data_IF_980994184755
#
_entry.id   IF_980994184755
#
_cell.length_a   1.000
_cell.length_b   1.000
_cell.length_c   1.000
_cell.angle_alpha   90.00
_cell.angle_beta   90.00
_cell.angle_gamma   90.00
#
_symmetry.space_group_name_H-M   'P 1'
#
loop_
_entity.id
_entity.type
_entity.pdbx_description
1 polymer ?
#
# COMPACT_ATOMS: atom_id res chain seq x y z
N UNK A 1 -0.17 -25.10 -15.55
CA UNK A 1 -0.23 -26.55 -15.36
C UNK A 1 1.08 -26.50 -16.31
N UNK A 2 0.88 -26.94 -17.85
CA UNK A 2 2.12 -27.18 -18.34
C UNK A 2 3.27 -26.78 -18.00
N UNK A 3 3.56 -25.43 -17.87
CA UNK A 3 4.86 -24.98 -17.64
C UNK A 3 5.36 -25.84 -16.35
N UNK A 4 4.36 -25.85 -15.33
CA UNK A 4 5.13 -26.51 -14.19
C UNK A 4 5.69 -28.23 -14.74
N UNK A 5 4.48 -28.91 -15.09
CA UNK A 5 5.16 -30.18 -15.05
C UNK A 5 6.36 -30.66 -16.61
N UNK A 6 6.37 -29.32 -17.34
CA UNK A 6 7.56 -29.57 -17.91
C UNK A 6 9.33 -28.87 -17.38
N UNK A 7 9.16 -27.39 -16.75
CA UNK A 7 9.95 -26.87 -16.74
C UNK A 7 10.08 -27.00 -14.53
N UNK A 8 9.56 -28.19 -14.44
CA UNK A 8 10.00 -28.16 -13.02
C UNK A 8 10.55 -26.98 -12.17
N UNK A 9 9.94 -26.19 -11.80
CA UNK A 9 10.05 -24.83 -10.71
C UNK A 9 10.18 -24.96 -9.56
N UNK A 10 11.24 -24.51 -9.21
CA UNK A 10 11.62 -24.54 -7.46
C UNK A 10 11.16 -23.41 -6.85
N UNK A 11 10.94 -22.44 -7.47
CA UNK A 11 10.45 -21.22 -7.24
C UNK A 11 8.91 -20.47 -8.03
N UNK A 12 8.04 -20.57 -7.24
CA UNK A 12 6.66 -19.55 -7.69
C UNK A 12 6.69 -18.69 -7.63
N UNK A 13 6.35 -17.33 -7.99
CA UNK A 13 6.02 -15.85 -8.06
C UNK A 13 4.77 -15.31 -8.82
N UNK A 14 3.93 -15.26 -8.02
CA UNK A 14 2.52 -14.60 -8.34
C UNK A 14 2.43 -12.76 -8.21
N UNK A 15 2.24 -12.26 -9.31
CA UNK A 15 2.09 -10.70 -9.46
C UNK A 15 1.05 -10.32 -10.10
N UNK A 16 -0.14 -11.25 -10.44
CA UNK A 16 -0.96 -11.14 -11.77
C UNK A 16 -2.10 -10.40 -11.13
N UNK A 17 -2.36 -10.48 -10.17
CA UNK A 17 -3.83 -9.90 -9.77
C UNK A 17 -5.03 -10.58 -9.85
N UNK A 18 -4.57 -12.28 -10.70
CA UNK A 18 -5.77 -13.14 -10.48
C UNK A 18 -5.70 -13.81 -9.13
N UNK A 19 -6.59 -14.01 -8.49
CA UNK A 19 -7.51 -14.69 -7.51
C UNK A 19 -7.34 -16.39 -7.78
N UNK A 20 -6.61 -17.43 -7.20
CA UNK A 20 -6.71 -18.62 -7.34
C UNK A 20 -5.92 -19.32 -8.10
N UNK A 21 -5.42 -18.56 -8.59
CA UNK A 21 -4.30 -18.98 -9.69
C UNK A 21 -3.12 -19.64 -9.44
N UNK A 22 -2.77 -20.40 -8.51
CA UNK A 22 -2.06 -20.98 -8.21
C UNK A 22 -2.39 -22.48 -7.06
N UNK A 23 -3.51 -23.09 -8.03
CA UNK A 23 -4.31 -24.02 -7.48
C UNK A 23 -3.79 -25.36 -6.64
N UNK A 24 -4.43 -26.22 -6.06
CA UNK A 24 -3.72 -27.50 -5.35
C UNK A 24 -2.94 -27.73 -6.47
N UNK A 25 -3.44 -28.43 -7.89
CA UNK A 25 -2.56 -29.58 -8.63
C UNK A 25 -1.23 -28.30 -9.13
N UNK A 26 -1.31 -27.25 -9.42
CA UNK A 26 -0.31 -26.80 -9.26
C UNK A 26 1.10 -26.63 -8.24
N UNK A 27 0.87 -26.41 -6.98
CA UNK A 27 1.61 -26.82 -5.57
C UNK A 27 1.89 -27.99 -5.66
N UNK A 28 0.69 -28.94 -5.55
CA UNK A 28 1.45 -30.54 -5.41
C UNK A 28 2.35 -31.00 -6.59
N UNK A 29 1.73 -30.43 -7.73
CA UNK A 29 2.69 -30.82 -8.69
C UNK A 29 4.43 -30.27 -8.68
N UNK A 30 4.51 -29.28 -8.40
CA UNK A 30 5.71 -29.07 -8.37
C UNK A 30 6.47 -29.57 -6.82
N UNK A 31 5.58 -29.64 -5.60
CA UNK A 31 6.27 -29.80 -4.31
C UNK A 31 6.97 -31.70 -4.80
N UNK A 32 5.79 -32.29 -6.05
CA UNK A 32 6.47 -33.60 -6.20
C UNK A 32 8.08 -33.90 -6.64
N UNK A 33 8.71 -32.47 -7.37
CA UNK A 33 9.83 -32.53 -7.72
C UNK A 33 11.05 -31.96 -6.70
N UNK A 34 10.46 -31.07 -5.87
CA UNK A 34 10.94 -30.20 -4.95
C UNK A 34 10.18 -30.16 -3.76
N UNK A 35 11.58 -31.06 -3.05
CA UNK A 35 11.14 -31.23 -1.61
C UNK A 35 10.41 -29.89 -0.66
N UNK A 36 11.16 -28.71 -1.26
CA UNK A 36 10.93 -27.67 -0.41
C UNK A 36 10.84 -26.15 -1.62
N UNK A 37 9.50 -25.91 -1.98
CA UNK A 37 9.43 -25.38 -2.73
C UNK A 37 9.24 -23.76 -2.28
N UNK A 38 9.40 -22.69 -2.73
CA UNK A 38 9.39 -21.68 -2.63
C UNK A 38 8.11 -20.91 -3.72
N UNK A 39 7.41 -20.68 -2.96
CA UNK A 39 5.83 -20.21 -3.50
C UNK A 39 5.21 -19.20 -2.80
N UNK A 40 5.47 -17.33 -3.61
CA UNK A 40 5.12 -16.17 -3.32
C UNK A 40 3.97 -15.68 -3.86
N UNK A 41 2.88 -15.90 -3.52
CA UNK A 41 1.35 -15.05 -3.74
C UNK A 41 1.50 -13.36 -3.43
N UNK A 42 2.01 -12.80 -4.19
CA UNK A 42 2.73 -11.58 -4.00
C UNK A 42 1.35 -10.31 -4.24
N UNK A 43 -0.06 -10.71 -4.43
CA UNK A 43 -0.76 -10.23 -5.33
C UNK A 43 -1.60 -9.51 -3.93
N UNK A 44 -1.71 -7.83 -4.02
CA UNK A 44 -2.52 -7.23 -3.41
C UNK A 44 -3.86 -6.60 -4.02
N UNK A 45 -5.18 -6.34 -2.86
CA UNK A 45 -4.94 -6.42 -1.54
C UNK A 45 -5.14 -8.01 -1.36
N UNK A 46 -5.56 -8.81 -0.48
CA UNK A 46 -5.31 -10.30 0.18
C UNK A 46 -6.66 -10.93 -0.57
N UNK A 47 -7.61 -10.03 -0.96
CA UNK A 47 -8.62 -10.71 -2.28
C UNK A 47 -8.27 -10.96 -3.42
N UNK A 48 -6.84 -10.49 -3.74
CA UNK A 48 -6.26 -11.18 -4.78
C UNK A 48 -5.13 -11.33 -5.31
N UNK A 49 -4.78 -12.48 -4.39
CA UNK A 49 -3.80 -13.49 -3.42
C UNK A 49 -3.90 -14.42 -4.98
N UNK A 50 -2.86 -15.34 -5.55
CA UNK A 50 -2.81 -16.22 -6.03
C UNK A 50 -3.50 -17.46 -5.08
N UNK A 51 -3.06 -17.60 -4.17
CA UNK A 51 -3.67 -18.52 -3.38
C UNK A 51 -3.61 -18.17 -1.86
N UNK A 52 -4.03 -18.83 -0.94
CA UNK A 52 -4.29 -18.17 0.39
C UNK A 52 -2.75 -19.08 0.98
N UNK A 53 -2.40 -18.62 1.92
CA UNK A 53 -0.90 -19.51 2.77
C UNK A 53 -0.99 -20.70 3.13
N UNK A 54 -2.64 -21.00 3.33
CA UNK A 54 -2.80 -21.99 4.60
C UNK A 54 -2.99 -23.15 3.84
N UNK A 55 -3.36 -22.46 2.25
CA UNK A 55 -4.09 -23.79 1.29
C UNK A 55 -2.10 -24.19 0.76
N UNK A 56 -1.79 -23.49 0.30
CA UNK A 56 -0.57 -23.63 0.02
C UNK A 56 0.58 -25.00 1.38
N UNK A 57 0.24 -24.35 3.04
CA UNK A 57 1.01 -25.34 3.23
C UNK A 57 0.09 -26.43 3.60
N UNK A 58 -0.56 -26.75 3.27
CA UNK A 58 -1.87 -27.76 3.49
C UNK A 58 -1.22 -28.42 2.00
N UNK A 59 -1.35 -28.36 1.07
CA UNK A 59 -0.62 -29.02 0.12
C UNK A 59 0.74 -29.45 -0.04
N UNK A 60 1.69 -28.73 0.29
CA UNK A 60 2.90 -29.31 0.93
C UNK A 60 3.42 -29.53 2.10
N UNK A 61 2.09 -30.00 2.83
CA UNK A 61 2.73 -31.01 4.23
C UNK A 61 3.10 -29.82 5.19
N UNK A 62 3.25 -28.57 4.78
CA UNK A 62 3.88 -27.14 5.36
C UNK A 62 5.81 -27.71 4.98
N UNK A 63 5.79 -27.74 3.85
CA UNK A 63 6.87 -27.71 3.24
C UNK A 63 7.40 -26.35 2.58
N UNK A 64 6.18 -26.07 2.20
CA UNK A 64 6.54 -24.49 1.22
C UNK A 64 7.07 -23.57 2.26
N UNK A 65 7.77 -22.82 1.38
CA UNK A 65 8.32 -21.54 1.77
C UNK A 65 7.55 -20.22 1.34
N UNK A 66 6.14 -19.74 2.23
CA UNK A 66 5.30 -18.81 1.79
C UNK A 66 5.59 -17.45 2.22
N UNK A 67 5.89 -16.73 1.32
CA UNK A 67 5.62 -14.69 1.90
C UNK A 67 4.60 -14.42 0.94
N UNK A 68 3.83 -13.34 1.45
CA UNK A 68 2.81 -12.76 0.85
C UNK A 68 2.93 -11.40 0.80
N UNK A 69 2.15 -10.48 -0.50
CA UNK A 69 2.29 -9.38 -0.44
C UNK A 69 1.54 -8.26 0.66
N UNK A 70 0.47 -8.85 0.84
CA UNK A 70 -0.56 -8.36 2.36
C UNK A 70 -0.23 -9.57 3.31
N UNK A 71 -0.44 -8.58 4.07
CA UNK A 71 -0.42 -9.27 5.84
C UNK A 71 -1.00 -10.46 5.90
N UNK A 72 -1.02 -11.92 6.40
CA UNK A 72 -1.67 -13.17 6.77
C UNK A 72 -1.49 -13.49 8.02
N UNK A 73 -2.44 -13.77 8.96
CA UNK A 73 -2.30 -14.62 9.83
C UNK A 73 -1.02 -15.70 10.05
N UNK A 74 -0.84 -16.66 10.97
CA UNK A 74 0.08 -17.51 11.01
C UNK A 74 -0.74 -18.84 10.84
N UNK A 75 0.15 -20.03 10.44
CA UNK A 75 -1.08 -20.95 9.77
C UNK A 75 -0.91 -22.21 10.91
N UNK A 76 -1.41 -22.49 11.48
CA UNK A 76 -1.57 -23.40 12.56
C UNK A 76 -1.46 -24.72 11.61
N UNK A 77 -0.72 -25.70 11.52
CA UNK A 77 -0.33 -27.18 10.57
C UNK A 77 0.88 -28.32 11.36
N UNK A 78 -0.30 -29.13 11.39
CA UNK A 78 0.63 -30.44 12.27
C UNK A 78 1.01 -29.66 13.93
N UNK A 79 0.42 -28.95 14.83
CA UNK A 79 0.55 -28.43 15.87
C UNK A 79 1.69 -27.65 15.85
N UNK A 80 2.44 -27.24 14.52
CA UNK A 80 3.45 -26.00 13.79
C UNK A 80 2.73 -24.85 13.75
N UNK A 81 3.16 -23.92 14.48
CA UNK A 81 2.74 -22.49 13.92
C UNK A 81 4.31 -21.71 12.78
N UNK A 82 3.47 -21.32 11.75
CA UNK A 82 4.15 -21.07 10.82
C UNK A 82 3.69 -19.80 10.50
N UNK A 83 4.81 -18.52 10.72
CA UNK A 83 4.17 -17.39 10.38
C UNK A 83 4.79 -16.68 8.92
N UNK A 84 3.59 -16.45 8.73
CA UNK A 84 3.57 -15.77 7.13
C UNK A 84 4.21 -14.51 6.59
N UNK A 85 5.53 -14.30 6.34
CA UNK A 85 5.84 -13.17 6.05
C UNK A 85 5.71 -12.55 4.70
N UNK A 86 5.20 -10.97 5.07
CA UNK A 86 4.71 -10.01 4.02
C UNK A 86 6.15 -9.63 3.64
N UNK A 87 6.23 -10.48 2.09
CA UNK A 87 7.28 -9.69 1.46
C UNK A 87 6.84 -8.41 1.14
N UNK A 88 7.26 -7.58 1.45
CA UNK A 88 6.41 -5.68 0.80
C UNK A 88 7.96 -4.98 0.35
N UNK A 89 7.71 -4.34 0.01
CA UNK A 89 8.61 -3.15 -0.59
C UNK A 89 9.04 -1.87 0.35
N UNK A 90 8.24 -2.21 1.47
CA UNK A 90 8.29 -1.50 3.08
C UNK A 90 10.11 -1.89 3.29
N UNK A 91 10.09 -3.18 3.37
CA UNK A 91 11.45 -3.31 3.89
C UNK A 91 12.63 -2.38 2.79
N UNK A 92 12.74 -1.94 2.11
CA UNK A 92 13.69 -2.14 0.94
C UNK A 92 14.15 -0.38 0.86
N UNK A 93 12.29 -0.06 0.48
CA UNK A 93 12.81 1.36 -0.15
C UNK A 93 13.30 2.75 0.94
N UNK A 94 12.87 2.36 2.70
CA UNK A 94 13.66 3.45 2.91
C UNK A 94 15.08 3.40 3.18
N UNK A 95 15.61 1.86 2.87
CA UNK A 95 16.99 1.38 3.25
C UNK A 95 17.42 2.55 2.02
N UNK A 96 17.29 2.03 1.08
CA UNK A 96 17.86 2.81 0.00
C UNK A 96 17.74 4.65 0.06
N UNK A 97 16.39 4.79 0.15
CA UNK A 97 16.67 6.27 0.34
C UNK A 97 17.05 6.86 1.02
N UNK A 98 17.51 6.00 1.97
CA UNK A 98 18.47 6.82 3.55
C UNK A 98 20.20 6.72 3.08
N UNK A 99 20.16 5.38 2.41
CA UNK A 99 22.02 5.21 1.98
C UNK A 99 22.08 6.29 0.97
N UNK A 100 21.23 6.47 0.02
CA UNK A 100 21.80 7.48 -1.10
C UNK A 100 21.74 9.24 -0.80
N UNK A 101 21.31 9.31 0.70
CA UNK A 101 21.17 10.48 0.93
C UNK A 101 22.59 10.76 1.79
N UNK A 102 22.85 9.61 2.78
CA UNK A 102 24.02 9.62 3.76
C UNK A 102 25.24 9.85 2.77
N UNK A 103 25.31 9.30 1.47
CA UNK A 103 26.33 9.71 0.89
C UNK A 103 26.56 10.99 -0.32
N UNK A 104 25.08 11.29 -0.30
CA UNK A 104 24.48 12.22 -1.55
C UNK A 104 25.11 11.48 -2.98
N UNK A 105 24.41 10.27 -2.89
CA UNK A 105 24.91 9.48 -4.20
C UNK A 105 24.29 10.20 -5.63
N UNK A 106 24.59 10.17 -6.53
CA UNK A 106 24.25 11.31 -7.97
C UNK A 106 23.47 10.24 -8.80
N UNK A 107 23.32 9.08 -8.50
CA UNK A 107 22.63 8.03 -9.11
C UNK A 107 21.62 6.79 -8.30
N UNK A 108 20.57 6.25 -8.10
CA UNK A 108 20.54 4.61 -7.81
C UNK A 108 21.33 3.75 -9.10
N UNK A 109 22.06 3.05 -8.75
CA UNK A 109 22.21 1.69 -9.92
C UNK A 109 21.27 0.69 -9.45
N UNK A 110 21.34 -0.43 -10.28
CA UNK A 110 21.10 -1.76 -10.18
C UNK A 110 22.01 -2.66 -8.95
N UNK A 111 22.91 -2.69 -8.86
CA UNK A 111 23.86 -2.68 -7.96
C UNK A 111 23.40 -2.45 -6.65
N UNK A 112 22.96 -1.51 -6.18
CA UNK A 112 22.36 -0.99 -5.29
C UNK A 112 20.96 -1.42 -4.79
N UNK A 113 20.22 -1.73 -6.11
CA UNK A 113 19.15 -2.48 -5.35
C UNK A 113 19.15 -3.95 -5.24
N UNK A 114 19.94 -4.93 -5.78
CA UNK A 114 20.85 -6.14 -5.48
C UNK A 114 21.65 -5.94 -3.84
N UNK A 115 22.47 -4.69 -3.79
CA UNK A 115 22.82 -4.90 -2.05
C UNK A 115 21.48 -4.53 -1.32
N UNK A 116 20.43 -4.00 -1.08
CA UNK A 116 19.75 -3.89 -0.92
C UNK A 116 19.00 -5.10 -0.28
N UNK A 117 18.67 -6.18 -1.00
CA UNK A 117 17.92 -7.24 -1.12
C UNK A 117 19.00 -8.30 -0.48
N UNK A 118 20.42 -7.99 -0.77
CA UNK A 118 21.16 -9.22 0.07
C UNK A 118 21.54 -8.81 1.45
N UNK A 119 21.16 -7.56 1.77
CA UNK A 119 21.64 -7.19 3.31
C UNK A 119 20.21 -7.35 4.00
N UNK A 120 19.29 -6.96 3.43
CA UNK A 120 17.90 -7.72 3.95
C UNK A 120 17.20 -9.26 4.39
N UNK A 121 18.32 -10.15 3.14
CA UNK A 121 18.36 -11.40 3.43
C UNK A 121 19.47 -11.87 4.66
N UNK A 122 20.39 -11.35 4.54
CA UNK A 122 21.27 -11.30 6.48
C UNK A 122 20.60 -11.13 7.22
N UNK A 123 19.10 -10.39 7.21
CA UNK A 123 18.14 -10.40 7.97
C UNK A 123 17.32 -11.51 8.74
N UNK A 124 17.74 -12.21 7.88
CA UNK A 124 16.30 -13.43 8.09
C UNK A 124 16.51 -14.01 9.13
N UNK A 125 15.71 -14.38 9.88
CA UNK A 125 15.32 -15.14 11.14
C UNK A 125 15.71 -16.70 10.64
N UNK A 126 15.05 -16.90 9.54
CA UNK A 126 14.97 -18.21 8.78
C UNK A 126 16.74 -18.36 8.26
N UNK A 127 17.29 -17.51 7.59
CA UNK A 127 18.79 -17.99 6.96
C UNK A 127 19.70 -17.96 8.57
N UNK A 128 19.49 -17.12 9.54
CA UNK A 128 20.41 -17.02 10.54
C UNK A 128 20.53 -17.86 11.45
N UNK A 129 19.12 -18.43 11.70
CA UNK A 129 18.97 -19.81 12.78
C UNK A 129 18.88 -20.87 12.06
N UNK A 130 18.41 -21.07 11.11
CA UNK A 130 17.91 -22.42 10.56
C UNK A 130 16.12 -22.41 10.86
N UNK A 131 15.90 -21.82 11.19
CA UNK A 131 14.26 -21.55 12.14
C UNK A 131 13.64 -20.02 11.75
N UNK A 132 12.21 -20.26 11.92
CA UNK A 132 12.16 -19.04 11.64
C UNK A 132 11.22 -18.68 10.71
N UNK A 133 10.74 -17.24 10.78
CA UNK A 133 9.87 -16.54 9.57
C UNK A 133 11.30 -16.09 8.72
N UNK A 134 10.57 -16.38 7.36
CA UNK A 134 11.48 -15.73 5.95
C UNK A 134 11.83 -14.40 6.00
N UNK A 135 11.20 -13.49 6.64
CA UNK A 135 11.36 -11.88 6.78
C UNK A 135 12.09 -11.76 7.97
N UNK A 136 12.70 -10.73 8.83
CA UNK A 136 12.94 -10.28 9.99
C UNK A 136 10.96 -9.70 10.78
N UNK A 137 11.17 -9.30 11.67
CA UNK A 137 10.12 -8.72 11.85
C UNK A 137 9.37 -7.44 11.89
N UNK A 138 8.25 -6.95 11.52
CA UNK A 138 8.18 -5.77 11.01
C UNK A 138 8.50 -4.40 12.19
N UNK A 139 8.78 -4.87 13.47
CA UNK A 139 9.18 -4.00 14.56
C UNK A 139 10.47 -3.57 14.21
N UNK A 140 11.36 -4.70 13.75
CA UNK A 140 12.96 -4.28 13.09
C UNK A 140 13.27 -3.41 12.24
N UNK A 141 12.05 -3.36 11.89
CA UNK A 141 12.54 -2.61 10.19
C UNK A 141 13.32 -1.11 10.58
N UNK A 142 13.37 -0.41 11.31
CA UNK A 142 13.89 0.14 11.26
C UNK A 142 15.71 0.06 11.59
N UNK A 143 15.96 -0.81 12.25
CA UNK A 143 17.14 -1.48 12.31
C UNK A 143 17.68 -2.24 10.65
N UNK A 144 16.86 -2.70 10.38
CA UNK A 144 17.18 -2.92 8.96
C UNK A 144 17.18 -2.53 7.70
N UNK A 145 16.52 -1.20 8.05
CA UNK A 145 16.84 0.16 6.68
C UNK A 145 17.87 0.61 6.93
N UNK A 146 18.84 0.69 8.37
CA UNK A 146 19.84 1.39 8.77
C UNK A 146 20.78 0.03 8.11
N UNK A 147 20.99 -0.89 8.50
CA UNK A 147 21.78 -1.71 7.58
C UNK A 147 21.30 -1.79 5.90
N UNK A 148 20.85 -2.18 5.34
CA UNK A 148 20.12 -1.57 4.10
C UNK A 148 21.03 -0.64 3.31
N UNK A 149 20.74 0.59 4.35
CA UNK A 149 21.05 2.04 4.20
C UNK A 149 22.61 2.03 4.06
N UNK A 150 23.47 1.47 5.07
CA UNK A 150 24.75 1.46 4.98
C UNK A 150 25.19 0.56 3.71
N UNK A 151 25.01 -0.74 3.27
CA UNK A 151 24.91 -1.81 2.14
C UNK A 151 24.51 -0.45 0.45
N UNK A 152 23.95 0.42 0.61
CA UNK A 152 23.37 0.43 -0.42
C UNK A 152 24.44 2.00 -0.86
N UNK A 153 24.47 2.90 0.70
CA UNK A 153 26.07 3.75 0.38
C UNK A 153 27.33 3.39 0.00
N UNK A 154 27.80 1.88 0.97
CA UNK A 154 28.85 1.32 0.29
C UNK A 154 29.03 0.95 -0.97
N UNK A 155 27.66 0.23 -2.22
CA UNK A 155 27.92 0.34 -2.99
C UNK A 155 27.52 1.23 -3.98
N UNK A 156 27.31 2.53 -3.52
CA UNK A 156 27.37 3.74 -4.30
C UNK A 156 28.73 4.29 -4.68
N UNK A 157 29.79 4.27 -3.57
CA UNK A 157 31.78 5.11 -3.18
C UNK A 157 31.72 3.90 -4.43
N UNK A 158 31.44 2.44 -3.90
CA UNK A 158 32.21 1.64 -4.91
C UNK A 158 32.12 1.62 -6.34
N UNK A 159 30.82 1.89 -6.58
CA UNK A 159 30.79 2.31 -8.48
C UNK A 159 30.79 4.13 -8.75
N UNK A 160 31.61 4.81 -7.16
CA UNK A 160 31.85 6.01 -7.76
C UNK A 160 30.83 6.98 -8.06
N UNK A 161 29.67 6.58 -7.91
CA UNK A 161 28.67 7.38 -7.76
C UNK A 161 28.26 8.12 -6.58
N UNK A 162 29.02 7.99 -5.89
CA UNK A 162 29.37 8.84 -4.43
C UNK A 162 30.74 9.16 -3.65
N UNK A 163 30.96 9.88 -3.07
CA UNK A 163 32.52 10.56 -2.60
C UNK A 163 32.85 9.56 -2.01
N UNK A 164 34.28 9.28 -1.79
CA UNK A 164 35.00 8.16 -0.83
C UNK A 164 35.13 8.52 0.58
N UNK A 165 34.33 7.96 1.37
CA UNK A 165 34.28 8.27 2.75
C UNK A 165 34.60 6.92 3.68
N UNK A 166 34.63 6.96 5.10
CA UNK A 166 35.11 6.17 5.67
C UNK A 166 33.61 5.53 6.45
N UNK A 167 33.22 4.03 6.61
CA UNK A 167 32.59 3.38 6.93
C UNK A 167 32.17 4.00 8.51
N UNK A 168 32.20 4.52 9.03
CA UNK A 168 31.90 5.13 10.10
C UNK A 168 31.61 6.87 9.65
N UNK A 169 31.68 6.99 8.88
CA UNK A 169 31.43 8.17 7.99
C UNK A 169 30.17 8.08 7.61
N UNK A 170 29.96 6.85 6.99
CA UNK A 170 28.38 6.69 6.35
C UNK A 170 27.54 6.31 7.52
N UNK A 171 27.94 5.87 8.68
CA UNK A 171 27.26 5.03 9.63
C UNK A 171 27.01 6.54 10.56
N UNK A 172 27.45 7.31 10.56
CA UNK A 172 27.21 9.09 11.29
C UNK A 172 26.37 9.32 10.20
N UNK A 173 26.46 9.38 9.18
CA UNK A 173 25.21 10.00 8.06
C UNK A 173 24.45 9.55 8.23
N UNK A 174 23.85 8.24 7.99
CA UNK A 174 22.92 7.48 8.22
C UNK A 174 21.97 7.92 9.22
N UNK A 175 23.02 7.96 10.81
CA UNK A 175 22.19 8.20 12.14
C UNK A 175 21.76 9.90 11.68
N UNK A 176 22.64 10.31 11.38
CA UNK A 176 21.91 12.14 10.97
C UNK A 176 20.76 12.21 10.33
N UNK A 177 20.62 11.57 9.43
CA UNK A 177 19.97 11.47 8.32
C UNK A 177 18.34 10.63 8.78
N UNK A 178 18.11 10.14 10.14
CA UNK A 178 17.38 9.09 10.21
C UNK A 178 16.65 10.11 11.47
N UNK A 179 15.00 10.60 11.16
CA UNK A 179 14.31 11.20 11.53
C UNK A 179 14.12 10.76 13.05
N UNK A 180 13.78 11.39 14.12
CA UNK A 180 13.59 10.95 15.32
C UNK A 180 12.05 11.52 15.51
N UNK A 181 11.31 10.71 16.39
CA UNK A 181 9.91 10.56 16.79
C UNK A 181 9.50 12.02 18.57
N UNK A 182 11.07 12.54 18.21
CA UNK A 182 10.98 13.70 19.22
C UNK A 182 10.48 15.11 19.09
N UNK A 183 9.47 15.21 19.62
CA UNK A 183 9.07 16.96 20.00
C UNK A 183 10.43 17.97 20.12
N UNK A 184 10.48 18.88 18.68
CA UNK A 184 11.62 19.49 18.99
C UNK A 184 10.93 20.44 19.78
N UNK A 185 12.07 21.02 21.13
CA UNK A 185 12.02 22.02 22.11
C UNK A 185 11.63 23.35 21.47
N UNK A 186 10.73 23.62 21.26
CA UNK A 186 10.47 24.88 20.59
C UNK A 186 10.82 26.36 21.46
N UNK A 187 12.01 26.64 21.63
CA UNK A 187 12.84 28.13 22.23
C UNK A 187 12.38 29.02 21.50
N UNK A 188 10.92 28.78 21.45
CA UNK A 188 10.31 30.72 20.81
C UNK A 188 10.15 31.50 21.70
N UNK A 189 11.04 32.66 21.85
CA UNK A 189 11.48 33.94 22.41
C UNK A 189 10.28 33.96 22.85
N UNK A 190 10.04 35.01 24.29
CA UNK A 190 8.86 35.28 24.76
C UNK A 190 8.23 36.75 24.09
N UNK A 191 9.70 37.31 23.18
CA UNK A 191 9.38 38.22 22.21
C UNK A 191 8.77 37.94 21.07
N UNK A 192 9.40 36.97 20.06
CA UNK A 192 8.32 36.38 19.24
C UNK A 192 7.04 35.91 19.10
N UNK A 193 7.11 35.03 20.21
CA UNK A 193 5.51 35.37 21.01
C UNK A 193 4.50 36.41 21.10
N UNK A 194 4.75 36.95 21.58
CA UNK A 194 4.34 38.33 22.40
C UNK A 194 3.92 39.23 20.79
N UNK A 195 5.64 39.17 19.85
CA UNK A 195 4.85 39.89 18.34
C UNK A 195 3.99 39.37 17.48
N UNK A 196 4.17 37.81 17.48
CA UNK A 196 3.01 37.19 16.67
C UNK A 196 1.65 37.34 17.08
N UNK A 197 1.27 37.10 18.20
CA UNK A 197 0.04 37.25 19.02
C UNK A 197 -0.23 39.06 18.80
N UNK A 198 0.54 40.17 18.45
CA UNK A 198 0.29 41.50 18.22
C UNK A 198 0.11 41.59 16.97
N UNK A 199 0.76 40.89 16.05
CA UNK A 199 0.30 40.90 14.93
C UNK A 199 -1.36 39.89 14.58
N UNK A 200 -1.18 39.11 15.41
CA UNK A 200 -2.64 38.57 14.57
C UNK A 200 -3.69 39.40 15.64
N UNK A 201 -3.10 40.03 16.75
CA UNK A 201 -4.33 41.18 17.20
C UNK A 201 -4.73 42.17 16.59
N UNK A 202 -3.40 42.89 15.59
CA UNK A 202 -3.80 43.65 14.31
C UNK A 202 -4.42 43.64 13.33
N UNK A 203 -3.90 41.97 12.66
CA UNK A 203 -4.64 41.29 11.66
C UNK A 203 -6.34 41.21 12.19
N UNK A 204 -6.61 40.90 13.06
CA UNK A 204 -8.17 40.67 13.73
C UNK A 204 -8.71 42.17 13.87
N UNK A 205 -8.30 42.84 14.24
CA UNK A 205 -8.47 44.17 14.70
C UNK A 205 -8.92 45.21 12.90
N UNK A 206 -7.98 45.20 12.00
CA UNK A 206 -8.27 44.80 10.35
C UNK A 206 -9.19 44.51 9.81
N UNK A 207 -9.53 43.03 10.17
CA UNK A 207 -10.50 42.07 9.59
C UNK A 207 -11.58 42.75 10.36
N UNK A 208 -12.14 43.35 11.35
CA UNK A 208 -13.28 43.89 12.08
C UNK A 208 -13.58 44.80 11.22
N UNK A 209 -13.01 45.77 10.70
CA UNK A 209 -13.13 47.00 9.47
C UNK A 209 -14.03 46.69 8.45
N UNK A 210 -13.52 44.93 8.02
CA UNK A 210 -13.71 44.65 6.91
C UNK A 210 -15.40 43.52 7.15
N UNK A 211 -15.79 43.55 8.38
CA UNK A 211 -17.00 42.95 8.36
C UNK A 211 -18.04 44.08 8.50
N UNK A 212 -18.59 44.23 7.02
CA UNK A 212 -19.45 45.16 6.89
C UNK A 212 -20.97 44.52 7.13
N UNK A 213 -21.54 44.60 8.31
CA UNK A 213 -22.46 43.59 8.11
C UNK A 213 -23.76 43.79 6.71
N UNK A 214 -23.61 44.73 6.38
CA UNK A 214 -24.67 44.56 4.79
C UNK A 214 -23.74 43.49 3.85
N UNK A 215 -22.55 43.34 3.87
CA UNK A 215 -22.04 42.05 2.88
C UNK A 215 -21.93 41.17 3.51
N UNK A 216 -22.12 40.91 5.18
CA UNK A 216 -22.63 39.49 5.57
C UNK A 216 -24.21 39.05 5.29
N UNK A 217 -24.90 40.24 5.64
CA UNK A 217 -26.29 39.92 5.27
C UNK A 217 -26.65 39.67 3.82
N UNK A 218 -25.58 40.10 2.83
CA UNK A 218 -25.98 39.92 1.69
C UNK A 218 -25.23 38.74 1.16
N UNK A 219 -24.16 38.19 1.73
CA UNK A 219 -23.71 36.52 1.41
C UNK A 219 -24.55 36.09 2.04
N UNK A 220 -25.43 35.81 3.21
CA UNK A 220 -26.11 35.47 4.04
C UNK A 220 -27.52 35.13 2.77
N UNK A 221 -28.07 36.07 2.77
CA UNK A 221 -28.98 36.03 1.42
C UNK A 221 -28.79 35.53 0.04
N UNK A 222 -27.49 35.79 -0.24
CA UNK A 222 -27.56 34.99 -1.51
C UNK A 222 -26.99 33.28 -1.30
N UNK A 223 -26.39 32.92 0.06
CA UNK A 223 -26.58 31.64 0.08
C UNK A 223 -28.05 30.72 0.39
N UNK A 224 -29.13 31.78 0.85
CA UNK A 224 -29.98 31.57 0.70
C UNK A 224 -30.87 31.21 -0.43
N UNK A 225 -30.64 32.15 -1.19
CA UNK A 225 -31.30 32.08 -2.71
C UNK A 225 -30.20 30.89 -3.64
N UNK A 226 -29.32 30.42 -3.34
CA UNK A 226 -28.56 29.43 -3.95
C UNK A 226 -29.47 27.68 -3.68
N UNK A 227 -29.49 28.07 -1.98
CA UNK A 227 -29.83 26.53 -1.42
C UNK A 227 -31.23 26.56 -1.58
N UNK A 228 -32.31 27.75 -1.63
CA UNK A 228 -34.02 27.46 -2.24
C UNK A 228 -33.67 27.18 -3.80
N UNK A 229 -32.56 27.61 -4.77
CA UNK A 229 -32.59 27.35 -6.16
C UNK A 229 -32.32 25.96 -6.77
N UNK A 230 -31.29 25.28 -5.54
CA UNK A 230 -30.87 23.80 -5.60
C UNK A 230 -31.92 22.82 -5.02
N UNK A 231 -33.13 23.38 -4.36
CA UNK A 231 -34.33 22.81 -3.83
C UNK A 231 -35.03 22.68 -4.70
N UNK A 232 -35.38 23.71 -5.49
CA UNK A 232 -36.36 23.99 -5.91
C UNK A 232 -35.61 22.31 -7.77
N UNK A 233 -34.82 22.80 -8.30
CA UNK A 233 -34.26 21.71 -9.15
C UNK A 233 -34.03 20.55 -8.59
N UNK A 234 -33.83 20.19 -7.75
CA UNK A 234 -33.74 18.47 -7.16
C UNK A 234 -35.54 18.66 -7.25
N UNK A 235 -36.78 19.11 -6.84
CA UNK A 235 -37.66 18.76 -6.81
C UNK A 235 -38.50 18.61 -8.45
N UNK A 236 -37.81 19.94 -8.95
CA UNK A 236 -38.23 19.53 -10.61
C UNK A 236 -37.63 18.25 -11.15
N UNK A 237 -36.00 17.60 -10.65
CA UNK A 237 -35.81 16.66 -11.11
C UNK A 237 -36.50 15.03 -10.85
N UNK A 238 -37.16 15.12 -9.24
CA UNK A 238 -37.65 14.27 -8.96
C UNK A 238 -39.06 14.35 -9.72
N UNK A 239 -39.36 15.18 -9.87
CA UNK A 239 -41.00 15.34 -10.58
C UNK A 239 -41.09 14.65 -12.02
N UNK A 240 -39.84 14.96 -12.78
CA UNK A 240 -39.28 14.51 -14.00
C UNK A 240 -39.51 12.99 -13.81
N UNK A 241 -38.58 12.29 -12.83
CA UNK A 241 -38.59 11.10 -12.88
C UNK A 241 -39.79 10.25 -12.69
N UNK A 242 -40.57 10.71 -11.69
CA UNK A 242 -41.79 10.27 -11.74
C UNK A 242 -42.70 10.55 -12.93
N UNK A 243 -42.71 11.64 -14.27
CA UNK A 243 -43.25 11.22 -15.09
C UNK A 243 -42.39 10.37 -16.03
N UNK A 244 -40.97 10.29 -16.12
CA UNK A 244 -40.21 9.59 -16.78
C UNK A 244 -40.75 7.96 -16.76
N UNK A 245 -40.56 7.72 -15.69
CA UNK A 245 -40.76 6.03 -15.21
C UNK A 245 -42.61 5.84 -15.39
N UNK A 246 -43.19 6.96 -15.45
CA UNK A 246 -44.78 6.85 -15.57
C UNK A 246 -44.56 6.45 -16.97
N UNK A 247 -44.43 6.63 -17.51
CA UNK A 247 -44.35 6.78 -19.31
C UNK A 247 -43.40 5.63 -19.83
N UNK A 248 -42.75 5.29 -18.91
CA UNK A 248 -41.68 3.91 -18.77
C UNK A 248 -42.70 2.80 -18.73
N UNK A 249 -43.71 2.97 -17.95
CA UNK A 249 -44.85 1.97 -17.51
C UNK A 249 -45.83 1.57 -18.41
N UNK A 250 -46.21 3.07 -18.73
CA UNK A 250 -46.97 3.02 -19.90
C UNK A 250 -46.73 2.66 -21.42
N UNK A 251 -45.37 2.55 -21.22
CA UNK A 251 -44.67 1.96 -22.80
C UNK A 251 -44.09 0.67 -22.73
N UNK A 252 -44.18 -0.14 -21.35
CA UNK A 252 -43.91 -1.46 -21.41
C UNK A 252 -45.38 -2.43 -21.44
N UNK A 253 -46.51 -1.25 -20.67
CA UNK A 253 -47.96 -1.87 -21.05
C UNK A 253 -48.34 -2.25 -22.53
N UNK A 254 -47.87 -1.25 -22.89
CA UNK A 254 -48.22 -1.43 -24.57
C UNK A 254 -47.70 -2.18 -25.07
N UNK A 255 -46.32 -2.42 -25.30
CA UNK A 255 -45.64 -3.92 -25.83
C UNK A 255 -46.23 -5.47 -25.25
N UNK A 256 -46.32 -5.13 -23.99
CA UNK A 256 -47.12 -6.94 -23.64
C UNK A 256 -48.22 -7.09 -24.01
N UNK A 257 -48.78 -5.98 -24.71
CA UNK A 257 -50.28 -6.03 -25.43
C UNK A 257 -50.46 -6.50 -27.20
N UNK A 258 -49.31 -6.03 -27.33
CA UNK A 258 -49.47 -6.45 -28.73
C UNK A 258 -48.31 -7.65 -29.02
N UNK A 259 -47.89 -8.59 -27.86
CA UNK A 259 -47.16 -9.78 -27.82
C UNK A 259 -48.33 -11.07 -27.37
N UNK A 260 -49.53 -10.84 -27.20
CA UNK A 260 -50.41 -11.59 -26.31
C UNK A 260 -50.94 -12.24 -27.86
N UNK A 261 -51.01 -13.93 -28.17
CA UNK A 261 -51.65 -14.44 -29.41
C UNK A 261 -52.92 -14.17 -29.09
N UNK A 262 -53.87 -14.20 -30.31
CA UNK A 262 -54.94 -14.21 -30.94
C UNK A 262 -55.79 -15.39 -30.78
N UNK A 263 -56.27 -16.11 -29.25
CA UNK A 263 -56.54 -17.43 -29.50
C UNK A 263 -57.93 -17.28 -29.81
N UNK A 264 -58.58 -17.69 -31.46
CA UNK A 264 -59.61 -17.82 -32.04
C UNK A 264 -59.90 -19.55 -32.61
N UNK A 265 -60.64 -20.04 -31.37
CA UNK A 265 -61.60 -21.59 -31.46
C UNK A 265 -62.41 -20.96 -32.16
N UNK A 266 -63.27 -21.68 -33.22
CA UNK A 266 -63.74 -23.04 -32.72
C UNK A 266 -63.43 -24.33 -33.02
#
# INVERSE_FOLDING_TARGET
MDVVENAKPTVLIGVSGAPGIFSQQIIETMHKHCERPIVFPLSNPTSRVEAVPKDIIEWTNGAALVATGSPFEPVLHQGKRIEIAQCNNSYIFPGIGLGVLAVSASRITDEMLMESSRALAECSPLAQQGRGALLPPLEEIHGVSKKIAFAVAKQAIKQGVALEITDQAIEQAIDNHFWQPVYRATNVPRSKRLGMLRELKHRLTQWRQYLNWRSLYRFGLWLLLVATGMLLSVIILLSSVDVWMSFSAQNRIYKDVEAAPLAISP
#
